data_IF_531264070494
#
_entry.id   IF_531264070494
#
_cell.length_a   1.000
_cell.length_b   1.000
_cell.length_c   1.000
_cell.angle_alpha   90.00
_cell.angle_beta   90.00
_cell.angle_gamma   90.00
#
_symmetry.space_group_name_H-M   'P 1'
#
loop_
_entity.id
_entity.type
_entity.pdbx_description
1 polymer ?
#
# COMPACT_ATOMS: atom_id res chain seq x y z
N UNK A 1 14.29 -22.22 10.55
CA UNK A 1 13.98 -20.95 11.11
C UNK A 1 14.22 -21.03 12.63
N UNK A 2 15.10 -20.71 14.01
CA UNK A 2 14.76 -21.31 15.44
C UNK A 2 13.94 -19.81 15.86
N UNK A 3 13.37 -20.43 17.21
CA UNK A 3 12.16 -19.88 17.79
C UNK A 3 12.90 -18.65 18.50
N UNK A 4 13.90 -18.11 18.44
CA UNK A 4 15.37 -17.87 18.72
C UNK A 4 15.00 -16.22 18.00
N UNK A 5 15.43 -17.11 16.36
CA UNK A 5 15.30 -15.75 14.97
C UNK A 5 13.70 -15.17 14.98
N UNK A 6 12.38 -15.90 15.58
CA UNK A 6 11.19 -15.17 15.67
C UNK A 6 10.97 -14.33 17.13
N UNK A 7 11.98 -14.72 17.67
CA UNK A 7 11.44 -13.93 19.19
C UNK A 7 12.23 -12.44 18.82
N UNK A 8 13.44 -12.37 18.62
CA UNK A 8 14.29 -10.96 18.54
C UNK A 8 13.41 -10.26 17.34
N UNK A 9 12.50 -10.95 15.92
CA UNK A 9 11.90 -10.34 15.35
C UNK A 9 10.62 -10.05 16.16
N UNK A 10 9.97 -10.15 17.27
CA UNK A 10 8.89 -9.93 17.89
C UNK A 10 9.30 -8.87 19.12
N UNK A 11 10.18 -8.34 18.97
CA UNK A 11 10.78 -7.09 19.94
C UNK A 11 10.63 -5.84 19.98
N UNK A 12 9.37 -5.41 19.31
CA UNK A 12 8.83 -4.09 18.69
C UNK A 12 8.60 -2.79 19.95
N UNK A 13 9.89 -2.03 19.95
CA UNK A 13 10.01 -1.45 21.15
C UNK A 13 8.54 -0.11 21.38
N UNK A 14 7.22 -0.49 21.27
CA UNK A 14 5.92 0.25 21.68
C UNK A 14 4.93 -0.67 21.67
N UNK A 15 4.48 -1.20 22.60
CA UNK A 15 3.19 -2.32 22.55
C UNK A 15 1.95 -1.67 22.36
N UNK A 16 1.67 -0.27 22.49
CA UNK A 16 0.64 0.49 21.97
C UNK A 16 0.17 0.87 20.17
N UNK A 17 1.41 1.18 19.48
CA UNK A 17 1.28 1.05 18.06
C UNK A 17 1.22 0.03 17.84
N UNK A 18 1.70 -1.12 18.11
CA UNK A 18 1.73 -2.82 17.10
C UNK A 18 0.20 -3.22 17.41
N UNK A 19 0.16 -2.91 18.84
CA UNK A 19 -1.42 -3.30 19.07
C UNK A 19 -3.08 -2.81 18.36
N UNK A 20 -2.64 -1.45 17.39
CA UNK A 20 -3.35 -0.89 16.69
C UNK A 20 -3.74 -1.88 15.20
N UNK A 21 -2.24 -2.22 14.74
CA UNK A 21 -2.22 -2.82 13.72
C UNK A 21 -2.88 -4.32 13.86
N UNK A 22 -2.85 -4.80 15.28
CA UNK A 22 -3.62 -6.22 16.02
C UNK A 22 -4.72 -5.88 15.80
N UNK A 23 -5.34 -5.11 16.59
CA UNK A 23 -6.75 -5.26 16.18
C UNK A 23 -7.35 -5.12 14.75
N UNK A 24 -6.37 -3.80 13.75
CA UNK A 24 -6.91 -4.27 12.72
C UNK A 24 -6.92 -5.40 11.97
N UNK A 25 -5.45 -6.43 12.44
CA UNK A 25 -5.35 -7.48 11.71
C UNK A 25 -6.13 -8.52 12.03
N UNK A 26 -6.66 -8.76 13.06
CA UNK A 26 -7.73 -9.67 13.73
C UNK A 26 -9.46 -9.34 13.32
N UNK A 27 -9.62 -7.88 12.53
CA UNK A 27 -11.13 -7.49 12.18
C UNK A 27 -10.84 -7.90 11.03
N UNK A 28 -10.09 -7.59 10.24
CA UNK A 28 -9.74 -7.75 8.93
C UNK A 28 -9.70 -9.58 8.44
N UNK A 29 -9.08 -10.16 9.50
CA UNK A 29 -9.40 -11.27 9.19
C UNK A 29 -10.13 -11.98 9.78
N UNK A 30 -11.43 -11.98 10.72
CA UNK A 30 -11.82 -12.22 11.27
C UNK A 30 -13.11 -13.47 10.96
N UNK A 31 -12.57 -13.56 9.86
CA UNK A 31 -13.55 -14.61 9.05
C UNK A 31 -12.43 -16.05 8.45
N UNK A 32 -11.19 -15.66 8.45
CA UNK A 32 -10.23 -16.46 8.50
C UNK A 32 -9.62 -16.70 9.47
N UNK A 33 -9.67 -17.93 10.15
CA UNK A 33 -9.11 -18.60 11.70
C UNK A 33 -7.90 -19.09 11.17
N UNK A 34 -7.33 -19.67 10.16
CA UNK A 34 -6.02 -19.70 9.67
C UNK A 34 -4.71 -18.52 9.62
N UNK A 35 -5.17 -17.40 9.42
CA UNK A 35 -4.39 -16.67 8.80
C UNK A 35 -4.36 -16.15 10.68
N UNK A 36 -5.32 -16.02 11.72
CA UNK A 36 -5.21 -15.09 13.23
C UNK A 36 -4.20 -16.09 13.92
N UNK A 37 -3.41 -17.10 13.05
CA UNK A 37 -2.53 -17.82 14.27
C UNK A 37 -1.48 -17.32 13.76
N UNK A 38 -1.27 -16.66 12.54
CA UNK A 38 0.48 -16.30 12.44
C UNK A 38 -0.19 -14.63 11.79
N UNK A 39 0.80 -13.76 12.42
CA UNK A 39 0.82 -12.25 11.61
C UNK A 39 1.37 -12.41 10.54
N UNK A 40 2.96 -13.18 10.07
CA UNK A 40 3.01 -13.58 8.89
C UNK A 40 2.38 -13.79 7.97
N UNK A 41 1.28 -14.85 8.36
CA UNK A 41 0.49 -15.45 6.78
C UNK A 41 1.38 -16.67 6.42
N UNK A 42 2.15 -17.25 7.12
CA UNK A 42 3.05 -18.44 6.31
C UNK A 42 1.85 -19.67 5.64
N UNK A 43 1.34 -19.58 6.36
CA UNK A 43 -0.22 -20.41 6.11
C UNK A 43 -0.98 -20.53 5.10
N UNK A 44 -1.88 -21.07 3.80
CA UNK A 44 -2.66 -20.37 3.30
C UNK A 44 -3.78 -20.07 4.06
N UNK A 45 -4.77 -18.75 3.14
CA UNK A 45 -5.56 -18.70 4.18
C UNK A 45 -6.65 -19.51 3.45
N UNK A 46 -7.45 -20.00 4.99
CA UNK A 46 -8.74 -20.57 4.87
C UNK A 46 -9.97 -19.81 5.51
N UNK A 47 -11.20 -19.78 4.43
CA UNK A 47 -12.23 -19.46 5.43
C UNK A 47 -12.63 -20.32 6.52
N UNK A 48 -14.01 -19.77 6.91
CA UNK A 48 -14.31 -20.63 7.78
C UNK A 48 -14.85 -22.10 7.70
N UNK A 49 -15.06 -22.45 6.39
CA UNK A 49 -15.44 -23.98 6.08
C UNK A 49 -14.37 -24.23 5.52
N UNK A 50 -12.99 -23.96 6.15
CA UNK A 50 -11.97 -24.76 6.16
C UNK A 50 -11.08 -24.99 4.67
N UNK A 51 -11.83 -24.33 3.48
CA UNK A 51 -11.59 -24.10 2.18
C UNK A 51 -10.38 -23.05 1.90
N UNK A 52 -9.30 -23.10 1.17
CA UNK A 52 -8.42 -22.43 0.90
C UNK A 52 -9.63 -21.00 -0.04
N UNK A 53 -9.05 -20.16 0.83
CA UNK A 53 -9.44 -18.51 0.09
C UNK A 53 -8.98 -18.34 -1.72
N UNK A 54 -10.04 -18.37 -2.37
CA UNK A 54 -9.52 -18.03 -4.23
C UNK A 54 -9.16 -16.92 -3.95
N UNK A 55 -9.36 -15.77 -2.78
CA UNK A 55 -8.73 -14.41 -3.08
C UNK A 55 -8.50 -13.89 -1.91
N UNK A 56 -7.44 -14.29 -1.27
CA UNK A 56 -6.82 -14.28 0.29
C UNK A 56 -6.54 -12.86 0.49
N UNK A 57 -6.92 -12.05 1.57
CA UNK A 57 -6.43 -10.91 2.32
C UNK A 57 -5.41 -11.10 1.91
N UNK A 58 -4.49 -9.42 1.60
CA UNK A 58 -3.54 -9.08 1.40
C UNK A 58 -2.88 -7.96 2.44
N UNK A 59 -3.17 -8.29 3.66
CA UNK A 59 -2.86 -7.49 4.46
C UNK A 59 -2.43 -7.82 5.81
N UNK A 60 -1.45 -7.82 6.73
CA UNK A 60 -0.69 -8.57 7.78
C UNK A 60 1.02 -7.39 7.80
N UNK A 61 1.45 -8.77 8.71
CA UNK A 61 2.99 -8.01 8.80
C UNK A 61 3.67 -7.91 7.36
N UNK A 62 3.74 -9.06 6.56
CA UNK A 62 3.68 -8.80 5.38
C UNK A 62 3.97 -7.26 4.42
N UNK A 63 2.75 -6.05 5.13
CA UNK A 63 2.63 -5.28 4.21
C UNK A 63 3.34 -4.33 5.10
N UNK A 64 4.38 -4.50 5.67
CA UNK A 64 5.71 -3.47 6.42
C UNK A 64 5.62 -3.12 7.82
N UNK A 65 5.96 -2.48 8.61
CA UNK A 65 6.30 -2.16 9.79
C UNK A 65 5.11 -2.02 10.63
N UNK A 66 4.58 -2.71 12.06
CA UNK A 66 3.62 -2.49 12.91
C UNK A 66 3.59 -1.06 14.01
N UNK A 67 4.15 -0.12 13.31
CA UNK A 67 4.57 0.77 14.00
C UNK A 67 4.34 2.29 13.45
N UNK A 68 4.25 3.25 13.73
CA UNK A 68 4.37 4.78 12.84
C UNK A 68 5.16 5.00 11.85
N UNK A 69 5.03 5.00 10.81
CA UNK A 69 5.87 4.59 9.77
C UNK A 69 5.75 6.70 9.25
N UNK A 70 7.07 6.99 8.62
CA UNK A 70 7.24 8.26 7.38
C UNK A 70 6.28 8.13 6.32
N UNK A 71 6.63 6.95 5.94
CA UNK A 71 5.72 7.05 4.46
C UNK A 71 4.69 6.12 4.82
N UNK A 72 3.87 6.45 4.41
CA UNK A 72 2.45 5.31 4.03
C UNK A 72 2.06 5.40 2.46
N UNK A 73 2.22 3.44 1.70
CA UNK A 73 1.65 3.74 0.40
C UNK A 73 0.92 2.93 -0.01
N UNK A 74 0.17 3.80 -0.80
CA UNK A 74 -1.72 3.06 -1.07
C UNK A 74 -1.51 2.75 -2.64
N UNK A 75 -2.04 1.53 -2.96
CA UNK A 75 -2.50 1.05 -4.09
C UNK A 75 -3.69 0.53 -4.40
N UNK A 76 -3.87 0.37 -5.98
CA UNK A 76 -5.32 0.22 -6.35
C UNK A 76 -5.46 -1.21 -6.03
N UNK A 77 -5.39 -2.63 -5.81
CA UNK A 77 -5.86 -3.88 -5.33
C UNK A 77 -4.11 -5.01 -5.62
N UNK A 78 -4.50 -6.09 -4.73
CA UNK A 78 -3.36 -7.06 -5.15
C UNK A 78 -3.13 -7.80 -7.02
N UNK A 79 -2.41 -7.71 -7.65
CA UNK A 79 -2.13 -8.25 -9.01
C UNK A 79 -2.04 -9.83 -8.92
N UNK A 80 -2.40 -10.49 -9.65
CA UNK A 80 -1.90 -11.94 -10.12
C UNK A 80 -0.71 -11.96 -10.81
N UNK A 81 0.44 -12.07 -10.84
CA UNK A 81 1.72 -12.06 -11.87
C UNK A 81 1.80 -12.58 -12.98
N UNK A 82 0.89 -12.99 -14.27
CA UNK A 82 0.95 -12.96 -15.04
C UNK A 82 0.09 -12.51 -16.28
N UNK A 83 0.87 -12.63 -17.61
CA UNK A 83 -0.30 -11.98 -18.44
C UNK A 83 -1.14 -13.12 -18.44
N UNK A 84 -2.53 -12.17 -18.00
CA UNK A 84 -3.71 -12.87 -18.24
C UNK A 84 -3.98 -14.09 -17.08
N UNK A 85 -3.79 -13.62 -16.03
CA UNK A 85 -4.87 -14.55 -15.22
C UNK A 85 -4.47 -15.57 -13.97
N UNK A 86 -3.10 -15.93 -13.91
CA UNK A 86 -3.18 -16.70 -12.82
C UNK A 86 -1.89 -17.04 -11.71
N UNK A 87 -0.80 -16.14 -12.59
CA UNK A 87 0.32 -16.42 -11.70
C UNK A 87 0.50 -16.11 -10.05
N UNK A 88 1.22 -16.80 -9.62
CA UNK A 88 1.39 -17.06 -7.98
C UNK A 88 2.37 -16.21 -7.60
N UNK A 89 3.64 -15.24 -8.44
CA UNK A 89 4.43 -14.33 -7.83
C UNK A 89 4.02 -12.99 -7.56
N UNK A 90 2.87 -12.52 -7.87
CA UNK A 90 2.16 -11.67 -7.15
C UNK A 90 1.51 -11.23 -6.33
N UNK A 91 1.33 -9.96 -5.82
CA UNK A 91 0.70 -10.41 -3.91
C UNK A 91 -0.58 -10.45 -3.52
N UNK A 92 -0.96 -11.63 -4.79
CA UNK A 92 -2.18 -12.55 -4.83
C UNK A 92 -1.68 -13.79 -4.22
N UNK A 93 -0.84 -14.40 -4.74
CA UNK A 93 -0.59 -15.47 -4.41
C UNK A 93 0.89 -15.60 -3.16
N UNK A 94 1.31 -14.50 -3.21
CA UNK A 94 2.28 -14.41 -2.11
C UNK A 94 2.19 -13.18 -0.66
N UNK A 95 1.20 -13.19 -0.85
CA UNK A 95 0.22 -12.20 0.50
C UNK A 95 1.31 -10.96 0.31
N UNK A 96 2.32 -10.60 -0.02
CA UNK A 96 3.29 -9.18 -0.49
C UNK A 96 2.96 -8.53 -1.09
N UNK A 97 1.90 -7.30 -0.32
CA UNK A 97 1.72 -5.95 -1.67
C UNK A 97 3.05 -6.03 -2.51
N UNK A 98 2.47 -5.87 -3.95
CA UNK A 98 3.30 -5.12 -4.70
C UNK A 98 5.07 -6.03 -4.75
N UNK A 99 4.42 -8.01 -4.47
CA UNK A 99 5.22 -8.41 -4.77
C UNK A 99 5.47 -9.65 -5.94
N UNK A 100 6.43 -10.03 -6.45
CA UNK A 100 7.35 -10.58 -7.42
C UNK A 100 6.48 -10.07 -9.13
N UNK A 101 5.63 -9.11 -9.20
CA UNK A 101 6.30 -8.63 -10.60
C UNK A 101 6.92 -7.72 -11.30
N UNK A 102 6.75 -7.19 -12.53
CA UNK A 102 7.16 -6.10 -12.84
C UNK A 102 7.08 -4.59 -11.68
N UNK A 103 5.71 -4.50 -11.35
CA UNK A 103 5.31 -3.72 -10.43
C UNK A 103 6.33 -3.78 -9.24
N UNK A 104 6.05 -4.43 -8.88
CA UNK A 104 7.08 -5.03 -7.30
C UNK A 104 8.20 -4.88 -7.49
N UNK A 105 8.97 -4.89 -8.57
CA UNK A 105 10.52 -4.23 -8.48
C UNK A 105 10.56 -2.81 -8.93
N UNK A 106 9.71 -2.00 -9.62
CA UNK A 106 9.38 -0.49 -9.97
C UNK A 106 9.32 -0.25 -8.88
N UNK A 107 8.14 -0.39 -8.09
CA UNK A 107 8.32 0.06 -6.05
C UNK A 107 9.33 -0.19 -5.34
N UNK A 108 10.27 -1.28 -5.89
CA UNK A 108 11.24 -1.10 -4.63
C UNK A 108 11.99 -0.46 -5.44
N UNK A 109 12.43 -0.37 -6.78
CA UNK A 109 13.18 0.92 -6.98
C UNK A 109 12.95 2.25 -6.43
N UNK A 110 11.91 2.88 -6.24
CA UNK A 110 10.55 3.74 -5.79
C UNK A 110 11.30 3.89 -4.34
N UNK A 111 11.04 2.97 -3.39
CA UNK A 111 11.07 2.68 -2.34
C UNK A 111 12.88 3.26 -1.72
N UNK A 112 13.57 1.87 -2.66
CA UNK A 112 14.70 2.45 -3.11
C UNK A 112 15.69 4.25 -2.82
N UNK A 113 15.05 4.31 -3.92
CA UNK A 113 14.86 6.20 -4.04
C UNK A 113 14.91 6.85 -3.04
N UNK A 114 13.82 6.58 -2.11
CA UNK A 114 13.47 7.26 -1.23
C UNK A 114 14.28 7.28 0.11
N UNK A 115 15.38 6.18 0.08
CA UNK A 115 16.32 5.56 1.45
C UNK A 115 15.45 5.15 2.20
N UNK A 116 13.91 4.23 2.10
CA UNK A 116 13.47 3.28 2.84
C UNK A 116 13.35 1.90 1.96
N UNK A 117 13.36 0.86 3.40
CA UNK A 117 12.95 -0.50 2.39
C UNK A 117 11.06 -0.78 3.19
N UNK A 118 11.35 -1.95 2.32
CA UNK A 118 9.82 -2.57 2.60
C UNK A 118 9.47 -3.05 4.39
N UNK A 119 10.70 -2.97 4.83
CA UNK A 119 10.64 -3.47 6.43
C UNK A 119 10.37 -2.06 7.19
N UNK A 120 10.47 -0.70 7.02
CA UNK A 120 10.69 0.66 7.67
C UNK A 120 9.29 1.70 6.77
N UNK A 121 8.39 0.76 6.31
CA UNK A 121 7.31 1.55 5.49
C UNK A 121 5.86 0.73 5.87
N UNK A 122 4.94 0.79 5.32
CA UNK A 122 3.59 0.37 5.20
C UNK A 122 3.13 0.38 3.67
N UNK A 123 2.47 -0.96 3.45
CA UNK A 123 1.86 -0.56 2.37
C UNK A 123 0.82 -1.53 2.18
N UNK A 124 -0.45 -0.75 1.63
CA UNK A 124 -1.35 -0.95 1.68
C UNK A 124 -2.21 -0.25 0.10
N UNK A 125 -3.49 -1.36 -0.18
CA UNK A 125 -4.44 -0.86 -0.88
C UNK A 125 -5.48 -0.53 -0.58
N UNK A 126 -6.34 0.13 -1.81
CA UNK A 126 -7.81 0.10 -1.54
C UNK A 126 -8.86 -1.01 -1.45
N UNK A 127 -8.45 -1.87 -2.55
CA UNK A 127 -9.00 -3.32 -2.13
C UNK A 127 -7.78 -4.40 -1.73
N UNK A 128 -7.73 -4.72 -0.03
CA UNK A 128 -6.36 -5.59 -0.17
C UNK A 128 -7.31 -7.79 -0.51
N UNK A 129 -7.62 -6.73 -1.94
CA UNK A 129 -8.01 -8.64 -2.26
C UNK A 129 -7.61 -8.57 -4.05
N UNK A 130 -7.44 -9.81 -4.37
CA UNK A 130 -7.76 -9.76 -5.97
C UNK A 130 -9.07 -9.29 -6.45
N UNK A 131 -8.89 -8.80 -7.37
CA UNK A 131 -10.14 -7.46 -7.91
C UNK A 131 -10.78 -8.89 -8.87
N UNK A 132 -12.31 -8.86 -8.84
CA UNK A 132 -12.96 -9.86 -9.66
C UNK A 132 -13.14 -10.32 -10.99
N UNK A 133 -12.33 -8.97 -11.86
CA UNK A 133 -11.70 -9.34 -13.28
C UNK A 133 -10.64 -9.68 -13.56
N UNK A 134 -10.06 -10.22 -11.90
CA UNK A 134 -8.60 -10.40 -11.81
C UNK A 134 -7.60 -9.16 -11.79
N UNK A 135 -6.20 -9.19 -12.06
CA UNK A 135 -6.04 -7.77 -11.53
C UNK A 135 -5.82 -6.69 -12.58
N UNK A 136 -5.42 -5.87 -11.85
CA UNK A 136 -5.59 -4.21 -12.45
C UNK A 136 -7.12 -3.30 -10.92
N UNK A 137 -7.68 -2.70 -12.01
CA UNK A 137 -8.11 -1.28 -11.19
C UNK A 137 -9.83 -1.98 -10.43
N UNK A 138 -9.61 -2.19 -9.05
CA UNK A 138 -10.69 -2.77 -8.15
C UNK A 138 -12.32 -2.06 -8.77
N UNK A 139 -13.54 -2.40 -9.46
CA UNK A 139 -14.60 -1.68 -8.94
C UNK A 139 -14.85 -0.67 -7.65
N UNK A 140 -15.86 0.39 -7.87
CA UNK A 140 -16.29 1.03 -6.63
C UNK A 140 -17.04 -0.13 -6.19
N UNK A 141 -18.31 -0.66 -6.52
CA UNK A 141 -18.46 -1.72 -5.63
C UNK A 141 -17.90 -2.83 -4.94
N UNK A 142 -16.94 -3.27 -5.28
CA UNK A 142 -15.90 -4.26 -4.75
C UNK A 142 -15.28 -3.34 -3.61
N UNK A 143 -14.55 -1.93 -3.50
CA UNK A 143 -14.20 -1.28 -2.45
C UNK A 143 -15.54 -1.36 -1.24
N UNK A 144 -16.71 -1.01 -1.49
CA UNK A 144 -17.95 -0.73 -1.12
C UNK A 144 -17.95 -2.06 -0.40
N UNK A 145 -17.29 -3.25 -0.29
CA UNK A 145 -17.85 -4.04 0.29
C UNK A 145 -17.06 -4.56 1.43
N UNK A 146 -17.87 -5.37 2.08
CA UNK A 146 -17.50 -5.65 3.64
C UNK A 146 -16.37 -6.69 3.41
N UNK A 147 -14.74 -6.55 4.16
CA UNK A 147 -13.81 -7.09 4.34
C UNK A 147 -13.90 -7.29 5.56
N UNK A 148 -14.06 -8.54 6.36
CA UNK A 148 -13.65 -9.36 7.46
C UNK A 148 -15.06 -8.33 8.81
N UNK A 149 -14.47 -7.90 9.53
CA UNK A 149 -15.05 -7.25 10.59
C UNK A 149 -15.46 -5.63 10.14
N UNK A 150 -15.00 -5.31 9.41
CA UNK A 150 -15.12 -3.80 8.36
C UNK A 150 -16.14 -3.73 7.22
N UNK A 151 -16.59 -2.60 7.64
CA UNK A 151 -18.39 -2.09 6.57
C UNK A 151 -17.68 -2.51 5.13
N UNK A 152 -16.97 -1.80 4.76
CA UNK A 152 -16.29 -1.43 3.45
C UNK A 152 -14.41 -1.44 3.48
N UNK A 153 -14.10 -1.71 2.16
CA UNK A 153 -12.35 -1.48 2.09
C UNK A 153 -12.18 -0.37 2.72
N UNK A 154 -13.03 0.83 2.25
CA UNK A 154 -12.66 2.09 2.97
C UNK A 154 -12.34 2.53 4.38
N UNK A 155 -13.27 1.47 4.95
CA UNK A 155 -13.23 1.61 6.62
C UNK A 155 -11.83 1.16 7.03
N UNK A 156 -10.92 -0.06 6.38
CA UNK A 156 -9.85 -0.58 6.58
C UNK A 156 -9.02 0.59 6.33
N UNK A 157 -9.13 0.98 5.06
CA UNK A 157 -8.10 1.79 4.67
C UNK A 157 -7.55 3.66 5.50
N UNK A 158 -9.24 3.94 6.05
CA UNK A 158 -9.04 4.77 7.22
C UNK A 158 -8.42 4.37 8.74
N UNK A 159 -8.91 2.93 9.01
CA UNK A 159 -8.15 2.43 10.37
C UNK A 159 -6.63 2.03 10.15
N UNK A 160 -5.74 1.67 8.69
CA UNK A 160 -4.91 1.47 8.47
C UNK A 160 -3.67 3.23 8.35
N UNK A 161 -4.63 4.20 7.66
CA UNK A 161 -4.21 5.32 7.70
C UNK A 161 -3.74 5.99 9.00
N UNK A 162 -4.89 5.89 10.32
CA UNK A 162 -5.09 6.31 11.23
C UNK A 162 -3.45 5.55 12.15
N UNK A 163 -3.43 4.25 12.34
CA UNK A 163 -2.42 3.11 12.35
C UNK A 163 -1.22 3.07 12.20
N UNK A 164 -0.72 3.60 10.80
CA UNK A 164 0.25 4.03 10.46
C UNK A 164 1.14 5.59 10.60
N UNK A 165 0.04 6.58 11.06
CA UNK A 165 0.38 7.71 11.51
C UNK A 165 1.58 8.25 10.27
N UNK A 166 1.36 8.39 8.89
CA UNK A 166 2.36 8.89 8.28
C UNK A 166 2.60 9.94 8.48
N UNK A 167 3.80 10.96 7.69
CA UNK A 167 4.15 12.26 7.24
C UNK A 167 3.88 12.37 5.74
N UNK A 168 4.29 11.45 5.37
CA UNK A 168 3.72 11.40 3.87
C UNK A 168 2.89 10.23 3.26
N UNK A 169 2.01 10.40 2.46
CA UNK A 169 0.94 8.99 2.24
C UNK A 169 1.23 9.48 0.59
N UNK A 170 1.85 8.03 -0.12
CA UNK A 170 2.52 7.85 -1.33
C UNK A 170 0.92 7.39 -2.00
N UNK A 171 0.06 7.94 -2.95
CA UNK A 171 -0.76 7.47 -3.62
C UNK A 171 -0.67 6.79 -5.19
N UNK A 172 -0.16 5.50 -5.19
CA UNK A 172 -0.02 5.07 -6.60
C UNK A 172 -1.21 4.84 -7.62
N UNK A 173 -1.23 5.97 -8.50
CA UNK A 173 -2.48 5.69 -9.52
C UNK A 173 -3.69 6.73 -8.65
N UNK A 174 -4.55 6.79 -9.30
CA UNK A 174 -6.22 7.45 -9.70
C UNK A 174 -6.82 6.71 -8.90
N UNK A 175 -6.67 5.48 -8.62
CA UNK A 175 -7.64 4.39 -7.17
C UNK A 175 -7.12 4.59 -6.12
N UNK A 176 -5.86 4.48 -6.11
CA UNK A 176 -5.17 4.81 -4.78
C UNK A 176 -5.49 6.11 -3.89
N UNK A 177 -5.46 7.21 -4.99
CA UNK A 177 -5.65 8.79 -4.76
C UNK A 177 -6.89 8.63 -4.45
N UNK A 178 -7.91 8.35 -4.80
CA UNK A 178 -9.71 8.70 -4.64
C UNK A 178 -9.83 8.22 -3.37
N UNK A 179 -9.22 6.69 -3.30
CA UNK A 179 -9.50 5.78 -2.20
C UNK A 179 -9.18 6.33 -1.07
N UNK A 180 -7.70 7.03 -0.74
CA UNK A 180 -7.14 7.48 0.30
C UNK A 180 -8.18 8.98 0.89
N UNK A 181 -8.69 9.87 -0.24
CA UNK A 181 -9.89 10.77 -0.08
C UNK A 181 -10.69 10.61 0.80
N UNK A 182 -11.79 9.36 0.21
CA UNK A 182 -12.56 8.88 0.92
C UNK A 182 -12.58 8.16 1.76
N UNK A 183 -11.47 7.65 2.02
CA UNK A 183 -11.61 6.76 3.23
C UNK A 183 -10.78 7.77 4.56
N UNK A 184 -11.04 9.28 4.13
CA UNK A 184 -10.72 9.84 5.07
C UNK A 184 -12.29 10.73 5.29
N UNK A 185 -12.80 10.60 4.53
CA UNK A 185 -14.19 11.80 4.04
C UNK A 185 -15.66 10.34 4.39
N UNK A 186 -15.65 9.45 4.78
CA UNK A 186 -16.42 8.17 4.67
C UNK A 186 -18.32 9.00 5.61
N UNK A 187 -17.95 9.57 6.39
CA UNK A 187 -19.14 10.71 7.49
C UNK A 187 -19.84 11.49 6.33
N UNK A 188 -18.62 12.42 5.50
CA UNK A 188 -19.03 13.58 4.66
C UNK A 188 -19.85 12.58 3.67
N UNK A 189 -19.78 11.56 2.79
CA UNK A 189 -20.13 10.93 1.99
C UNK A 189 -21.39 10.73 2.45
N UNK A 190 -21.79 9.90 3.30
CA UNK A 190 -23.01 9.62 3.84
C UNK A 190 -24.06 10.70 3.98
N UNK A 191 -23.81 12.00 4.02
CA UNK A 191 -24.77 13.08 4.28
C UNK A 191 -25.43 13.20 2.49
N UNK A 192 -24.24 12.70 1.82
CA UNK A 192 -24.51 13.28 0.46
C UNK A 192 -25.15 12.54 -0.54
N UNK A 193 -25.08 11.19 -0.25
CA UNK A 193 -25.17 10.06 -1.68
C UNK A 193 -26.67 8.99 -1.49
N UNK A 194 -27.81 9.41 -1.57
CA UNK A 194 -28.85 8.21 -2.01
C UNK A 194 -28.63 8.64 -3.38
N UNK A 195 -28.35 7.44 -3.77
CA UNK A 195 -29.08 7.02 -5.67
C UNK A 195 -28.99 5.84 -5.60
N UNK A 196 -30.64 5.38 -5.77
CA UNK A 196 -30.95 3.95 -5.92
C UNK A 196 -31.29 3.65 -5.06
N UNK A 197 -30.90 3.71 -3.65
CA UNK A 197 -31.33 2.80 -2.47
C UNK A 197 -29.67 2.23 -1.88
N UNK A 198 -29.29 1.71 -2.95
CA UNK A 198 -27.84 1.27 -2.81
C UNK A 198 -26.89 1.66 -2.20
N UNK A 199 -25.76 1.71 -1.08
CA UNK A 199 -24.39 2.42 -0.76
C UNK A 199 -23.40 1.88 -1.51
N UNK A 200 -23.18 2.67 -2.22
CA UNK A 200 -22.13 2.78 -3.01
C UNK A 200 -20.66 3.35 -2.71
N UNK A 201 -19.90 2.98 -2.37
CA UNK A 201 -18.31 3.64 -1.79
C UNK A 201 -17.81 4.69 -2.72
N UNK A 202 -18.44 5.80 -2.12
CA UNK A 202 -18.64 7.14 -3.31
C UNK A 202 -17.24 8.35 -3.84
N UNK A 203 -16.42 7.09 -4.65
CA UNK A 203 -14.47 8.08 -5.06
C UNK A 203 -15.03 9.26 -5.27
N UNK A 204 -14.13 10.04 -4.89
CA UNK A 204 -14.25 11.40 -5.26
C UNK A 204 -13.62 11.04 -6.79
N UNK A 205 -14.15 12.27 -8.23
CA UNK A 205 -13.75 12.35 -9.36
C UNK A 205 -12.50 13.18 -9.62
N UNK A 206 -11.29 12.50 -10.78
CA UNK A 206 -10.25 13.26 -10.46
C UNK A 206 -10.03 14.53 -10.84
N UNK A 207 -11.10 14.50 -11.68
CA UNK A 207 -11.41 16.39 -11.85
C UNK A 207 -11.21 17.40 -10.52
N UNK A 208 -11.97 16.91 -9.96
CA UNK A 208 -12.30 17.45 -8.52
C UNK A 208 -11.28 17.04 -7.77
N UNK A 209 -10.26 16.52 -7.28
CA UNK A 209 -9.16 16.67 -6.57
C UNK A 209 -8.10 17.49 -7.25
N UNK A 210 -7.97 17.07 -8.53
CA UNK A 210 -7.27 18.10 -9.22
C UNK A 210 -7.11 19.69 -9.14
N UNK A 211 -8.86 19.97 -9.20
CA UNK A 211 -9.81 21.24 -8.92
C UNK A 211 -9.47 21.97 -7.31
N UNK A 212 -9.17 20.80 -6.36
CA UNK A 212 -8.59 21.23 -4.80
C UNK A 212 -6.74 20.74 -4.97
N UNK A 213 -6.26 21.47 -6.04
CA UNK A 213 -4.76 21.31 -5.87
C UNK A 213 -3.95 20.29 -5.78
N UNK A 214 -4.40 18.46 -6.05
CA UNK A 214 -3.89 17.57 -6.14
C UNK A 214 -3.09 17.56 -7.37
N UNK A 215 -1.70 17.38 -7.75
CA UNK A 215 -1.50 17.41 -8.61
C UNK A 215 -0.51 16.37 -8.72
N UNK A 216 -0.55 15.49 -10.27
CA UNK A 216 0.49 13.94 -10.25
C UNK A 216 1.85 15.11 -9.92
N UNK A 217 2.81 13.94 -9.40
CA UNK A 217 3.87 14.42 -9.31
C UNK A 217 4.41 15.33 -8.29
N UNK A 218 3.93 16.22 -8.00
CA UNK A 218 3.86 16.82 -6.95
C UNK A 218 3.13 16.50 -5.25
N UNK A 219 4.09 17.33 -4.19
CA UNK A 219 3.70 16.70 -3.09
C UNK A 219 3.19 17.55 -2.65
N UNK A 220 1.91 17.54 -2.02
CA UNK A 220 0.75 18.27 -2.02
C UNK A 220 0.22 18.17 -0.19
N UNK A 221 0.20 19.08 0.51
CA UNK A 221 -0.13 19.13 2.11
C UNK A 221 -2.09 18.60 1.92
N UNK A 222 -2.21 18.19 2.60
CA UNK A 222 -4.18 17.76 2.95
C UNK A 222 -4.89 18.60 2.52
N UNK A 223 -5.46 19.00 1.02
CA UNK A 223 -6.45 20.32 0.86
C UNK A 223 -7.63 20.52 1.28
N UNK A 224 -7.60 21.54 2.04
CA UNK A 224 -8.99 22.20 2.87
C UNK A 224 -10.14 21.66 2.04
N UNK A 225 -10.08 22.11 0.75
CA UNK A 225 -11.67 21.50 -0.14
C UNK A 225 -11.71 19.85 -0.23
N UNK A 226 -10.69 18.91 0.77
CA UNK A 226 -10.64 17.63 0.95
C UNK A 226 -10.62 17.10 2.07
N UNK A 227 -10.67 18.12 3.21
CA UNK A 227 -10.87 18.19 4.74
C UNK A 227 -11.04 16.81 5.52
N UNK A 228 -10.16 16.31 6.35
CA UNK A 228 -11.23 14.84 6.44
C UNK A 228 -12.41 15.40 7.44
N UNK A 229 -13.25 14.07 7.61
CA UNK A 229 -14.55 14.11 8.82
C UNK A 229 -13.76 14.18 10.22
N UNK A 230 -14.87 14.71 10.81
CA UNK A 230 -14.57 14.54 12.34
C UNK A 230 -13.84 13.22 13.19
N UNK A 231 -14.97 12.50 12.10
CA UNK A 231 -14.54 11.02 12.81
C UNK A 231 -13.00 10.86 13.02
N UNK A 232 -12.75 11.28 11.16
CA UNK A 232 -11.35 10.87 11.31
C UNK A 232 -9.82 11.66 11.42
N UNK A 233 -10.29 12.93 12.00
CA UNK A 233 -9.42 13.94 12.88
C UNK A 233 -9.48 13.29 14.34
N UNK A 234 -10.65 13.64 15.11
CA UNK A 234 -10.74 12.84 16.28
C UNK A 234 -9.71 11.46 16.57
N UNK A 235 -9.60 10.55 15.60
CA UNK A 235 -9.35 9.31 15.74
C UNK A 235 -7.59 9.20 15.72
N UNK A 236 -7.52 10.36 14.64
CA UNK A 236 -5.85 10.72 14.54
C UNK A 236 -5.35 11.61 15.81
N UNK A 237 -6.14 12.30 16.17
CA UNK A 237 -5.82 13.25 17.46
C UNK A 237 -5.70 12.22 18.49
N UNK A 238 -6.46 11.14 18.93
CA UNK A 238 -6.54 10.20 19.77
C UNK A 238 -5.03 9.46 19.32
N UNK A 239 -4.79 8.56 18.40
CA UNK A 239 -3.37 8.06 18.19
C UNK A 239 -2.16 8.75 18.10
N UNK A 240 -2.62 10.15 17.46
CA UNK A 240 -1.21 10.96 17.62
C UNK A 240 -0.67 12.48 17.94
N UNK A 241 -2.02 13.00 18.77
CA UNK A 241 -2.09 14.02 19.12
C UNK A 241 -2.18 15.37 18.13
N UNK A 242 -1.23 15.90 18.56
CA UNK A 242 -1.49 17.32 17.53
C UNK A 242 -0.55 17.30 16.72
N UNK A 243 0.32 15.75 16.20
CA UNK A 243 0.48 15.55 14.85
C UNK A 243 -0.02 16.73 13.55
N UNK A 244 0.24 16.45 12.83
CA UNK A 244 0.77 17.41 11.34
C UNK A 244 -0.80 16.04 10.23
N UNK A 245 -1.61 16.69 9.71
CA UNK A 245 -1.90 15.54 8.73
C UNK A 245 -0.72 15.38 7.71
N UNK A 246 -0.34 14.26 6.85
CA UNK A 246 -0.15 13.82 6.17
C UNK A 246 0.58 14.72 4.93
N UNK A 247 1.40 15.11 4.30
CA UNK A 247 1.62 15.36 2.71
C UNK A 247 0.77 14.11 1.98
N UNK A 248 0.66 14.89 0.31
CA UNK A 248 0.07 13.87 -0.10
C UNK A 248 0.48 14.14 -1.68
N UNK A 249 1.31 12.57 -1.92
CA UNK A 249 2.10 12.36 -3.32
C UNK A 249 1.02 11.37 -3.90
N UNK A 250 0.87 11.90 -5.33
CA UNK A 250 0.40 11.28 -6.01
C UNK A 250 0.87 10.92 -7.64
N UNK A 251 1.13 9.74 -7.37
CA UNK A 251 2.22 8.85 -8.31
C UNK A 251 1.32 8.19 -9.64
N UNK A 252 1.76 8.27 -10.45
CA UNK A 252 1.48 6.97 -11.54
C UNK A 252 1.79 5.75 -11.14
N UNK A 253 1.36 4.50 -10.82
CA UNK A 253 1.22 3.28 -10.75
C UNK A 253 2.48 2.69 -11.46
N UNK A 254 3.30 2.12 -10.67
CA UNK A 254 4.11 1.25 -10.84
C UNK A 254 4.10 -0.07 -11.96
N UNK A 255 2.92 -0.13 -12.48
CA UNK A 255 2.78 -1.34 -12.95
C UNK A 255 3.91 -1.21 -14.30
N UNK A 256 3.53 -2.50 -15.23
CA UNK A 256 4.47 -2.90 -16.38
C UNK A 256 4.19 -1.79 -17.33
N UNK A 257 2.46 -1.88 -17.38
CA UNK A 257 1.70 -0.86 -18.50
C UNK A 257 1.92 0.31 -18.42
N UNK A 258 2.78 1.00 -17.46
CA UNK A 258 2.98 2.61 -17.07
C UNK A 258 4.58 2.63 -17.04
N UNK A 259 5.39 2.05 -16.59
CA UNK A 259 6.95 1.63 -16.30
C UNK A 259 7.43 0.76 -16.55
N UNK A 260 8.34 0.23 -17.71
CA UNK A 260 8.69 -0.75 -18.03
C UNK A 260 10.17 -0.87 -17.94
N UNK A 261 11.26 -1.58 -17.26
CA UNK A 261 12.86 -1.73 -16.92
C UNK A 261 13.21 -2.36 -18.72
N UNK A 262 12.23 -3.01 -19.36
CA UNK A 262 12.44 -3.64 -20.60
C UNK A 262 12.60 -2.29 -21.71
N UNK A 263 11.61 -1.10 -21.50
CA UNK A 263 11.87 -0.43 -22.78
C UNK A 263 12.78 0.45 -22.34
N UNK A 264 13.05 1.18 -23.53
CA UNK A 264 13.81 2.19 -23.96
C UNK A 264 13.87 3.15 -23.29
N UNK A 265 14.93 3.78 -23.23
CA UNK A 265 15.00 5.27 -21.95
C UNK A 265 14.67 6.51 -22.72
N UNK A 266 14.30 6.02 -23.92
CA UNK A 266 13.48 7.73 -24.76
C UNK A 266 11.83 7.34 -24.96
N UNK A 267 11.29 6.15 -24.11
CA UNK A 267 10.04 5.83 -24.37
C UNK A 267 9.19 6.86 -22.62
N UNK A 268 8.15 6.77 -23.08
CA UNK A 268 7.21 7.21 -22.07
C UNK A 268 7.40 6.53 -21.27
N UNK A 269 7.98 4.99 -20.77
CA UNK A 269 7.84 4.06 -19.99
C UNK A 269 8.90 4.95 -18.77
N UNK A 270 10.28 5.01 -19.42
CA UNK A 270 11.51 5.45 -18.89
C UNK A 270 11.04 6.60 -18.31
N UNK A 271 10.67 7.97 -18.93
CA UNK A 271 10.24 9.48 -18.73
C UNK A 271 9.38 9.13 -17.53
N UNK A 272 8.28 8.12 -17.58
CA UNK A 272 7.43 8.19 -16.13
C UNK A 272 8.06 7.60 -14.97
N UNK A 273 9.43 6.62 -14.86
CA UNK A 273 9.75 5.97 -13.71
C UNK A 273 10.67 7.32 -13.02
N UNK A 274 11.05 8.20 -14.12
CA UNK A 274 12.50 9.22 -13.94
C UNK A 274 11.70 10.41 -12.88
N UNK A 275 10.52 10.87 -13.49
CA UNK A 275 9.29 11.30 -12.48
C UNK A 275 8.94 10.67 -11.40
N UNK A 276 8.42 10.12 -11.63
CA UNK A 276 8.09 9.64 -10.16
C UNK A 276 9.15 9.25 -9.28
N UNK A 277 10.31 8.66 -9.57
CA UNK A 277 11.04 9.13 -8.81
C UNK A 277 12.20 10.52 -8.26
N UNK A 278 12.17 11.58 -9.23
CA UNK A 278 12.08 12.78 -9.06
C UNK A 278 11.30 13.38 -7.88
N UNK A 279 9.33 13.36 -8.30
CA UNK A 279 8.88 13.91 -7.13
C UNK A 279 9.04 13.25 -5.76
N UNK A 280 9.17 12.03 -5.98
CA UNK A 280 9.34 11.10 -4.61
C UNK A 280 10.96 11.53 -3.52
N UNK A 281 11.78 11.69 -4.72
CA UNK A 281 12.73 12.39 -3.43
C UNK A 281 12.49 14.17 -3.23
N UNK A 282 11.76 14.75 -4.31
CA UNK A 282 11.23 16.26 -3.73
C UNK A 282 10.47 15.90 -2.81
N UNK A 283 9.66 15.19 -2.61
CA UNK A 283 8.73 15.06 -1.59
C UNK A 283 9.23 14.57 -0.14
N UNK A 284 10.14 13.82 -0.09
CA UNK A 284 10.81 13.36 0.75
C UNK A 284 12.07 14.19 1.55
N UNK A 285 12.47 15.29 0.71
CA UNK A 285 13.20 16.43 1.09
C UNK A 285 11.95 17.34 1.77
N UNK A 286 10.78 17.86 1.16
CA UNK A 286 10.10 18.87 1.81
C UNK A 286 9.00 18.08 3.04
N UNK A 287 8.20 17.30 2.47
CA UNK A 287 8.12 17.02 3.66
C UNK A 287 8.30 15.85 4.91
N UNK A 288 9.42 15.25 4.95
CA UNK A 288 10.06 14.27 5.67
C UNK A 288 11.68 15.36 6.28
N UNK A 289 11.67 16.45 5.23
CA UNK A 289 12.83 17.13 5.68
C UNK A 289 14.32 16.07 5.81
N UNK A 290 14.24 15.24 5.06
CA UNK A 290 15.28 14.26 4.88
C UNK A 290 16.30 14.44 3.90
N UNK A 291 17.71 14.11 3.23
CA UNK A 291 18.12 14.19 1.81
C UNK A 291 18.24 12.21 1.17
N UNK A 292 17.39 12.00 0.08
CA UNK A 292 17.56 10.74 -0.37
C UNK A 292 18.95 10.50 -0.30
N UNK A 293 19.36 9.71 -0.49
CA UNK A 293 20.10 8.17 -0.40
C UNK A 293 20.89 8.72 -1.94
N UNK A 294 22.10 9.48 -2.43
CA UNK A 294 22.81 9.91 -3.82
C UNK A 294 22.65 8.15 -4.77
N UNK A 295 22.89 7.12 -4.05
CA UNK A 295 22.88 5.86 -4.48
C UNK A 295 21.62 4.85 -3.75
N UNK A 296 20.99 3.90 -4.40
CA UNK A 296 19.94 3.21 -4.17
C UNK A 296 20.57 1.73 -3.77
N UNK A 297 20.30 1.78 -2.63
CA UNK A 297 21.10 0.87 -1.30
C UNK A 297 20.55 -0.47 -1.64
N UNK A 298 21.42 -1.58 -1.78
CA UNK A 298 20.64 -3.06 -1.66
C UNK A 298 19.62 -3.27 -0.78
N UNK A 299 18.80 -4.31 -1.40
CA UNK A 299 18.24 -4.90 -0.50
C UNK A 299 18.30 -5.58 0.85
N UNK A 300 17.65 -5.19 1.71
CA UNK A 300 17.98 -6.05 3.39
C UNK A 300 18.05 -7.34 2.87
N UNK A 301 18.75 -8.32 4.63
CA UNK A 301 18.74 -9.64 4.95
C UNK A 301 17.22 -10.14 5.45
N UNK A 302 16.73 -9.10 6.52
CA UNK A 302 16.05 -9.18 7.34
C UNK A 302 14.06 -9.03 7.13
N UNK A 303 13.79 -9.37 8.11
CA UNK A 303 12.42 -8.80 8.30
C UNK A 303 11.84 -9.31 6.87
N UNK A 304 11.36 -8.70 6.33
CA UNK A 304 9.53 -8.77 4.69
C UNK A 304 10.85 -9.98 3.96
N UNK A 305 12.21 -8.89 3.50
CA UNK A 305 13.18 -9.88 2.55
C UNK A 305 13.58 -10.93 3.11
N UNK A 306 13.13 -11.49 4.32
CA UNK A 306 14.00 -13.00 4.60
C UNK A 306 12.91 -13.93 4.83
N UNK A 307 11.37 -13.52 4.07
CA UNK A 307 10.38 -14.30 3.70
C UNK A 307 11.39 -15.49 2.63
N UNK A 308 10.36 -17.40 2.91
CA UNK A 308 10.93 -17.61 2.00
C UNK A 308 10.68 -17.33 0.77
N UNK A 309 9.37 -17.23 0.42
CA UNK A 309 8.97 -16.58 -0.86
C UNK A 309 9.55 -15.37 -1.55
N UNK A 310 9.82 -14.79 -0.32
CA UNK A 310 10.95 -13.36 -0.70
C UNK A 310 12.14 -13.56 -1.61
N UNK A 311 13.28 -14.61 -0.80
CA UNK A 311 14.27 -14.94 -0.96
C UNK A 311 14.36 -15.66 -2.09
N UNK A 312 13.47 -17.32 -2.24
CA UNK A 312 13.67 -17.87 -3.41
C UNK A 312 12.86 -17.51 -4.55
N UNK A 313 11.93 -16.41 -4.75
CA UNK A 313 11.10 -16.30 -5.88
C UNK A 313 11.24 -15.01 -6.23
N UNK A 314 10.75 -13.87 -5.18
CA UNK A 314 10.94 -12.38 -5.36
C UNK A 314 12.55 -11.43 -5.91
N UNK A 315 13.33 -12.05 -4.86
CA UNK A 315 14.59 -11.66 -4.88
C UNK A 315 14.98 -11.51 -6.05
N UNK A 316 15.36 -12.69 -6.70
CA UNK A 316 16.20 -12.75 -7.83
C UNK A 316 15.38 -12.37 -8.97
N UNK A 317 13.49 -12.15 -9.28
CA UNK A 317 13.78 -11.46 -10.00
C UNK A 317 13.61 -9.83 -9.95
N UNK A 318 13.47 -9.69 -8.62
CA UNK A 318 13.63 -8.07 -8.18
C UNK A 318 15.02 -7.95 -8.50
N UNK A 319 15.90 -8.04 -8.50
CA UNK A 319 17.58 -7.97 -8.28
C UNK A 319 17.80 -7.68 -9.97
N UNK A 320 16.86 -8.92 -10.77
CA UNK A 320 17.20 -8.37 -12.50
C UNK A 320 16.71 -6.93 -12.46
N UNK A 321 15.42 -7.16 -12.19
CA UNK A 321 14.46 -5.38 -13.04
C UNK A 321 15.57 -4.01 -11.95
N UNK A 322 16.18 -4.46 -11.30
CA UNK A 322 16.85 -3.79 -10.08
C UNK A 322 17.84 -3.15 -11.39
N UNK A 323 18.20 -4.30 -12.09
CA UNK A 323 19.93 -3.78 -12.52
C UNK A 323 19.54 -3.06 -14.05
N UNK A 324 18.38 -3.78 -15.00
CA UNK A 324 17.95 -2.80 -15.62
C UNK A 324 17.47 -1.62 -15.77
N UNK A 325 17.02 -1.27 -14.47
CA UNK A 325 16.76 0.16 -14.39
C UNK A 325 17.94 0.92 -13.85
N UNK A 326 18.97 0.36 -13.12
CA UNK A 326 20.41 1.04 -13.16
C UNK A 326 21.35 1.40 -14.37
N UNK A 327 21.01 0.06 -14.86
CA UNK A 327 22.07 0.66 -16.70
C UNK A 327 20.93 1.44 -16.83
N UNK A 328 19.89 1.68 -17.19
CA UNK A 328 19.02 2.93 -17.53
C UNK A 328 19.21 4.45 -16.99
N UNK A 329 19.98 4.57 -15.54
CA UNK A 329 20.18 5.40 -15.39
C UNK A 329 19.30 6.00 -14.03
N UNK A 330 18.37 4.63 -13.68
CA UNK A 330 17.51 5.09 -12.65
C UNK A 330 18.14 4.69 -10.96
#
# INVERSE_FOLDING_TARGET
MSKLEYLEMSRDPRPREARRFREIFRRVHARHPACLKDEWLMQPCRAGNGRVARRPIVWSRRNGAWRRVEILWVGAAPGNAGARGAGELGAHGTRIPFGGDVGGGNMDVLLSTAGVSRNETFITAALNTLPAGGGGEPRPAEIGRRVGGYPTSLHLLRDTLVAAGPRLVVALGNVGLRALIAAARLQAERKGARRGGKRTAALPSQRRLEQAGLRRNQPAPWPDAERPDDAFLAAWQKAWGDAPLPHLLWLTHPSAQNMSPYAGTHTAFHTRMRAAQAALRAAVRTALGREPPRARPPFPRAGIYALPEWRDRIRPRHEGLDRLWREKGV
#
